data_IF_654932020634
#
_entry.id   IF_654932020634
#
_cell.length_a   1.000
_cell.length_b   1.000
_cell.length_c   1.000
_cell.angle_alpha   90.00
_cell.angle_beta   90.00
_cell.angle_gamma   90.00
#
_symmetry.space_group_name_H-M   'P 1'
#
loop_
_entity.id
_entity.type
_entity.pdbx_description
1 polymer ?
#
# COMPACT_ATOMS: atom_id res chain seq x y z
N UNK A 1 -3.47 11.37 1.21
CA UNK A 1 -2.84 11.28 2.55
C UNK A 1 -2.14 12.49 3.55
N UNK A 2 -1.69 13.22 2.75
CA UNK A 2 -1.17 14.27 3.24
C UNK A 2 -2.30 14.89 3.89
N UNK A 3 -3.47 14.84 3.76
CA UNK A 3 -4.39 15.73 4.37
C UNK A 3 -4.87 15.57 6.40
N UNK A 4 -4.00 14.61 6.43
CA UNK A 4 -4.11 13.96 7.90
C UNK A 4 -2.57 14.30 8.75
N UNK A 5 -2.13 15.90 8.40
CA UNK A 5 -1.11 16.43 9.15
C UNK A 5 -1.51 16.19 10.84
N UNK A 6 -2.49 16.36 11.73
CA UNK A 6 -2.42 16.19 13.04
C UNK A 6 -2.29 14.72 13.52
N UNK A 7 -1.71 13.42 12.60
CA UNK A 7 -1.77 12.21 12.56
C UNK A 7 -0.54 11.63 12.43
N UNK A 8 -0.23 12.04 11.08
CA UNK A 8 1.48 11.47 10.53
C UNK A 8 1.33 12.59 10.06
N UNK A 9 2.93 12.50 10.12
CA UNK A 9 4.35 13.17 9.67
C UNK A 9 3.94 14.17 8.64
N UNK A 10 4.01 15.51 8.93
CA UNK A 10 3.30 16.30 8.08
C UNK A 10 4.45 17.70 7.73
N UNK A 11 5.91 16.92 8.10
CA UNK A 11 7.01 17.77 8.07
C UNK A 11 7.37 19.15 8.70
N UNK A 12 6.54 19.58 9.68
CA UNK A 12 6.29 20.92 10.38
C UNK A 12 6.66 20.50 12.04
N UNK A 13 6.79 21.35 12.77
CA UNK A 13 6.86 21.04 14.34
C UNK A 13 5.67 20.22 14.77
N UNK A 14 6.21 19.24 15.48
CA UNK A 14 5.30 18.27 16.17
C UNK A 14 4.82 18.79 17.32
N UNK A 15 3.65 18.68 17.21
CA UNK A 15 3.04 19.31 18.83
C UNK A 15 3.44 18.20 19.78
N UNK A 16 3.54 19.09 21.09
CA UNK A 16 3.75 18.18 22.37
C UNK A 16 3.42 16.88 22.50
N UNK A 17 2.86 15.89 22.07
CA UNK A 17 2.23 14.50 21.67
C UNK A 17 3.11 13.42 21.74
N UNK A 18 2.92 12.46 22.29
CA UNK A 18 3.98 11.28 22.27
C UNK A 18 4.49 11.22 20.56
N UNK A 19 5.41 11.10 20.22
CA UNK A 19 5.92 10.53 18.70
C UNK A 19 5.70 9.13 19.16
N UNK A 20 4.84 9.07 17.63
CA UNK A 20 4.74 7.26 16.94
C UNK A 20 5.05 7.24 15.85
N UNK A 21 5.26 5.55 15.28
CA UNK A 21 5.81 5.38 14.08
C UNK A 21 5.28 6.34 13.10
N UNK A 22 3.57 6.47 13.67
CA UNK A 22 3.36 6.98 11.86
C UNK A 22 3.58 8.38 12.24
N UNK A 23 4.05 9.19 13.13
CA UNK A 23 4.61 10.51 13.31
C UNK A 23 5.81 10.90 12.58
N UNK A 24 6.14 9.93 12.24
CA UNK A 24 7.75 9.65 11.53
C UNK A 24 7.96 9.80 10.05
N UNK A 25 9.10 10.22 9.60
CA UNK A 25 8.70 10.26 7.68
C UNK A 25 8.82 8.87 7.86
N UNK A 26 9.34 7.74 7.97
CA UNK A 26 9.59 6.51 8.06
C UNK A 26 8.47 5.50 7.56
N UNK A 27 7.50 6.05 8.25
CA UNK A 27 6.07 5.58 7.94
C UNK A 27 5.64 5.72 6.34
N UNK A 28 5.90 7.08 5.96
CA UNK A 28 5.87 7.34 4.45
C UNK A 28 6.30 6.36 3.71
N UNK A 29 7.88 6.24 3.99
CA UNK A 29 8.82 5.28 3.15
C UNK A 29 8.16 3.92 3.23
N UNK A 30 7.43 3.69 4.48
CA UNK A 30 7.12 2.20 4.24
C UNK A 30 5.92 1.88 3.87
N UNK A 31 4.62 2.66 3.76
CA UNK A 31 3.81 2.86 2.59
C UNK A 31 3.78 2.77 1.28
N UNK A 32 4.77 3.85 0.65
CA UNK A 32 5.06 3.79 -0.44
C UNK A 32 6.28 2.71 -1.05
N UNK A 33 7.16 1.86 0.00
CA UNK A 33 8.09 0.69 -0.49
C UNK A 33 6.83 -0.49 -0.48
N UNK A 34 5.78 -0.51 0.43
CA UNK A 34 4.42 -1.60 0.26
C UNK A 34 4.47 -1.76 -1.14
N UNK A 35 3.87 -0.59 -1.61
CA UNK A 35 3.10 -0.31 -2.96
C UNK A 35 3.92 -0.38 -3.50
N UNK A 36 5.46 -0.07 -4.39
CA UNK A 36 6.57 -0.21 -5.26
C UNK A 36 6.40 -2.14 -4.88
N UNK A 37 6.58 -2.62 -3.86
CA UNK A 37 7.17 -4.24 -3.77
C UNK A 37 6.00 -4.87 -4.66
N UNK A 38 4.42 -4.44 -4.09
CA UNK A 38 3.54 -5.36 -4.90
C UNK A 38 3.42 -4.87 -6.43
N UNK A 39 3.58 -3.28 -6.41
CA UNK A 39 3.26 -3.05 -7.69
C UNK A 39 4.61 -3.92 -8.85
N UNK A 40 5.75 -4.66 -8.27
CA UNK A 40 6.85 -4.87 -9.15
C UNK A 40 6.31 -6.93 -9.27
N UNK A 41 5.52 -7.21 -8.48
CA UNK A 41 5.10 -8.50 -8.72
C UNK A 41 4.03 -8.63 -9.72
N UNK A 42 3.64 -7.42 -10.33
CA UNK A 42 2.04 -7.33 -11.32
C UNK A 42 2.54 -6.48 -12.48
N UNK A 43 3.82 -6.16 -12.48
CA UNK A 43 4.89 -5.24 -13.25
C UNK A 43 4.16 -3.96 -13.52
N UNK A 44 3.67 -3.42 -12.58
CA UNK A 44 3.35 -1.72 -12.39
C UNK A 44 3.92 -1.34 -11.35
N UNK A 45 3.79 0.13 -11.85
CA UNK A 45 4.82 1.18 -10.93
C UNK A 45 4.08 1.28 -9.19
N UNK A 46 3.01 0.67 -9.18
CA UNK A 46 2.79 1.03 -7.91
C UNK A 46 1.10 0.07 -7.57
N UNK A 47 1.14 -0.84 -6.38
CA UNK A 47 0.09 -1.57 -6.43
C UNK A 47 -0.50 -1.80 -4.94
N UNK A 48 -1.91 -1.48 -4.17
CA UNK A 48 -2.49 -1.98 -3.23
C UNK A 48 -2.11 -3.40 -3.01
N UNK A 49 -2.17 -4.04 -2.10
CA UNK A 49 -2.10 -5.57 -1.73
C UNK A 49 -3.56 -5.53 -0.74
N UNK A 50 -4.03 -6.72 -1.75
CA UNK A 50 -5.54 -7.13 -0.57
C UNK A 50 -5.40 -8.46 0.07
N UNK A 51 -6.16 -9.15 0.85
CA UNK A 51 -5.91 -10.37 1.69
C UNK A 51 -7.54 -10.15 1.56
N UNK A 52 -7.91 -11.31 0.93
CA UNK A 52 -9.91 -12.52 1.17
C UNK A 52 -9.17 -13.82 2.50
N UNK A 53 -9.65 -14.05 3.25
CA UNK A 53 -9.98 -15.25 4.20
C UNK A 53 -9.94 -16.32 2.74
N UNK A 54 -11.11 -15.84 1.94
CA UNK A 54 -11.20 -16.94 0.82
C UNK A 54 -11.21 -16.61 -0.23
N UNK A 55 -10.70 -17.96 -1.59
CA UNK A 55 -10.60 -17.58 -2.81
C UNK A 55 -11.88 -16.52 -3.29
N UNK A 56 -11.23 -15.41 -4.09
CA UNK A 56 -12.25 -14.47 -4.96
C UNK A 56 -12.95 -15.19 -6.06
N UNK A 57 -14.43 -14.84 -6.25
CA UNK A 57 -15.55 -15.19 -7.05
C UNK A 57 -14.36 -14.08 -8.48
N UNK A 58 -14.33 -15.40 -9.38
CA UNK A 58 -14.07 -14.53 -10.90
C UNK A 58 -15.36 -14.92 -11.92
N UNK A 59 -15.57 -14.29 -12.67
CA UNK A 59 -16.54 -14.34 -13.70
C UNK A 59 -15.73 -15.68 -14.65
N UNK A 60 -14.28 -15.71 -14.85
CA UNK A 60 -13.56 -16.97 -15.56
C UNK A 60 -12.26 -16.99 -14.62
N UNK A 61 -12.38 -17.99 -14.45
CA UNK A 61 -11.12 -18.59 -13.78
C UNK A 61 -9.53 -18.46 -14.50
N UNK A 62 -9.98 -18.51 -16.04
CA UNK A 62 -9.02 -19.09 -17.19
C UNK A 62 -8.49 -17.34 -17.54
N UNK A 63 -9.02 -16.41 -17.57
CA UNK A 63 -8.90 -14.82 -18.08
C UNK A 63 -7.74 -14.48 -16.92
N UNK A 64 -7.06 -15.14 -15.90
CA UNK A 64 -6.16 -14.68 -14.50
C UNK A 64 -5.14 -15.71 -14.86
N UNK A 65 -5.13 -16.50 -15.75
CA UNK A 65 -3.93 -17.52 -15.97
C UNK A 65 -2.69 -16.35 -16.46
N UNK A 66 -1.61 -16.33 -15.38
CA UNK A 66 0.00 -15.84 -16.52
C UNK A 66 -0.08 -16.26 -18.32
N UNK A 67 -0.04 -15.42 -19.12
CA UNK A 67 0.11 -16.36 -20.80
C UNK A 67 -1.32 -15.86 -21.27
N UNK A 68 -2.22 -16.30 -20.52
CA UNK A 68 -3.56 -16.85 -21.32
C UNK A 68 -4.16 -17.92 -21.33
N UNK A 69 -5.31 -18.11 -22.13
CA UNK A 69 -5.49 -19.40 -22.46
C UNK A 69 -4.97 -19.84 -24.40
N UNK A 70 -3.83 -20.32 -23.80
CA UNK A 70 -3.33 -21.09 -25.09
C UNK A 70 -4.24 -22.48 -25.11
#
# INVERSE_FOLDING_TARGET
MRAYRSQLHGGGATSGEPVTKVSTPEFWHAVEGRARHFGELISVAYAEPFWSRTPLAVADPMSILPGGVR
#
